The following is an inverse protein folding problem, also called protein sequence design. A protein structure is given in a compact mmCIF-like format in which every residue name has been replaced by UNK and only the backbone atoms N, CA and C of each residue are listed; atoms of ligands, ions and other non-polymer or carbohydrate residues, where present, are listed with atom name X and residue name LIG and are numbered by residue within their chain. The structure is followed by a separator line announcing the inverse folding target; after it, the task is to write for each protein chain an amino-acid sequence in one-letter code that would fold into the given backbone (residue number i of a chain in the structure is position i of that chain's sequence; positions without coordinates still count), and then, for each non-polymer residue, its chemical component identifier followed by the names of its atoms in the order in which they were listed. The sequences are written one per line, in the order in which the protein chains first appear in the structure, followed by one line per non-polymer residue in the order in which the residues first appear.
data_IF_048356347046
#
_entry.id   IF_048356347046
#
_cell.length_a   1.000
_cell.length_b   1.000
_cell.length_c   1.000
_cell.angle_alpha   90.00
_cell.angle_beta   90.00
_cell.angle_gamma   90.00
#
_symmetry.space_group_name_H-M   'P 1'
#
loop_
_entity.id
_entity.type
_entity.pdbx_description
1 polymer ?
#
# COMPACT_ATOMS: atom_id res chain seq x y z
N UNK A 1 2.49 -1.89 29.84
CA UNK A 1 3.65 -1.01 29.57
C UNK A 1 3.76 -1.46 27.75
N UNK A 2 2.53 -0.38 27.15
CA UNK A 2 1.90 -0.74 25.81
C UNK A 2 3.51 -0.10 25.40
N UNK A 3 4.05 -0.64 24.84
CA UNK A 3 5.42 0.05 23.11
C UNK A 3 5.00 0.81 22.65
N UNK A 4 5.51 2.39 22.43
CA UNK A 4 4.75 2.90 21.53
C UNK A 4 5.15 2.62 19.81
N UNK A 5 4.44 2.05 19.37
CA UNK A 5 4.13 1.06 18.10
C UNK A 5 4.78 2.26 16.75
N UNK A 6 6.12 2.93 16.86
CA UNK A 6 6.67 3.31 15.55
C UNK A 6 6.28 2.99 14.35
N UNK A 7 5.56 3.11 13.73
CA UNK A 7 4.84 2.77 12.46
C UNK A 7 3.21 2.26 12.14
N UNK A 8 2.44 2.81 12.86
CA UNK A 8 1.04 2.67 12.54
C UNK A 8 1.24 4.23 12.45
N UNK A 9 -0.18 4.16 11.47
CA UNK A 9 -0.66 5.84 11.01
C UNK A 9 -1.55 5.79 12.16
N UNK A 10 -1.57 7.40 12.20
CA UNK A 10 -3.20 7.28 12.74
C UNK A 10 -4.40 7.01 12.20
N UNK A 11 -5.44 6.35 12.46
CA UNK A 11 -6.50 5.38 11.94
C UNK A 11 -6.95 6.84 10.64
N UNK A 12 -6.71 8.16 11.26
CA UNK A 12 -7.40 8.95 10.70
C UNK A 12 -6.94 9.28 9.07
N UNK A 13 -5.48 9.04 8.62
CA UNK A 13 -5.03 9.52 7.63
C UNK A 13 -3.67 8.59 6.89
N UNK A 14 -3.92 8.53 5.59
CA UNK A 14 -3.15 7.99 4.54
C UNK A 14 -1.62 8.71 4.80
N UNK A 15 -0.39 8.19 5.12
CA UNK A 15 0.88 8.85 4.43
C UNK A 15 1.87 8.03 3.42
N UNK A 16 1.74 8.14 1.98
CA UNK A 16 2.53 7.68 1.40
C UNK A 16 4.04 7.36 1.84
N UNK A 17 4.47 8.50 2.68
CA UNK A 17 5.96 8.53 2.41
C UNK A 17 6.72 7.52 4.29
N UNK A 18 5.51 7.59 5.22
CA UNK A 18 5.80 7.16 6.41
C UNK A 18 6.79 5.82 6.27
N UNK A 19 6.67 5.10 5.75
CA UNK A 19 7.86 4.09 5.91
C UNK A 19 9.01 4.13 4.87
N UNK A 20 9.51 5.18 4.33
CA UNK A 20 10.65 5.90 3.83
C UNK A 20 10.90 7.09 4.71
N UNK A 21 10.37 7.69 5.67
CA UNK A 21 10.75 8.37 6.79
C UNK A 21 10.82 7.79 7.94
N UNK A 22 10.47 6.01 8.35
CA UNK A 22 10.64 5.58 9.39
C UNK A 22 12.50 4.91 8.96
N UNK A 23 12.22 4.61 7.85
CA UNK A 23 13.98 3.98 7.34
C UNK A 23 15.06 5.03 7.11
N UNK A 24 14.53 6.03 7.06
CA UNK A 24 15.87 7.73 7.51
C UNK A 24 16.08 7.67 8.48
N UNK A 25 15.38 7.25 9.60
CA UNK A 25 16.15 7.43 11.51
C UNK A 25 17.07 6.01 11.29
N UNK A 26 18.69 6.45 11.35
CA UNK A 26 19.44 5.62 12.72
C UNK A 26 18.60 4.44 13.20
N UNK A 27 18.70 2.98 12.56
CA UNK A 27 18.78 1.90 13.13
C UNK A 27 18.18 1.31 12.39
N UNK A 28 17.37 2.03 11.34
CA UNK A 28 16.12 1.06 10.95
C UNK A 28 15.61 1.21 9.57
N UNK A 29 17.58 0.97 8.86
CA UNK A 29 17.28 0.85 7.32
C UNK A 29 16.75 -0.05 7.03
N UNK A 30 16.93 -1.28 7.39
CA UNK A 30 16.46 -2.32 7.21
C UNK A 30 15.11 -2.88 7.85
N UNK A 31 14.60 -1.84 8.74
CA UNK A 31 13.07 -2.77 9.55
C UNK A 31 11.78 -2.18 8.86
N UNK A 32 12.02 -1.38 8.29
CA UNK A 32 10.82 -0.97 7.35
C UNK A 32 10.74 -1.33 6.22
N UNK A 33 11.32 -2.04 5.36
CA UNK A 33 10.94 -3.02 4.04
C UNK A 33 9.70 -3.15 3.81
N UNK A 34 9.27 -3.26 2.41
CA UNK A 34 7.77 -3.89 1.99
C UNK A 34 7.80 -5.28 2.68
N UNK A 35 8.72 -6.01 2.41
CA UNK A 35 8.92 -7.60 3.03
C UNK A 35 9.52 -7.68 4.10
N UNK A 36 10.19 -6.49 5.16
CA UNK A 36 10.21 -7.35 6.30
C UNK A 36 9.44 -7.43 7.39
N UNK A 37 8.99 -8.76 7.98
CA UNK A 37 8.67 -8.98 9.10
C UNK A 37 9.10 -9.45 10.16
N UNK A 38 7.98 -8.15 11.13
CA UNK A 38 8.55 -7.83 12.50
C UNK A 38 7.02 -8.15 13.68
N UNK A 39 7.45 -8.33 14.55
CA UNK A 39 6.49 -8.41 15.35
C UNK A 39 5.31 -7.17 15.56
N UNK A 40 5.83 -5.97 15.33
CA UNK A 40 5.25 -4.75 15.09
C UNK A 40 4.30 -4.56 13.60
N UNK A 41 4.61 -5.50 12.63
CA UNK A 41 3.95 -5.24 11.32
C UNK A 41 4.02 -6.63 10.73
N UNK A 42 2.86 -6.98 10.87
CA UNK A 42 2.50 -8.70 10.46
C UNK A 42 1.52 -8.79 8.77
N UNK A 43 1.67 -8.21 7.83
CA UNK A 43 0.96 -8.05 6.59
C UNK A 43 1.54 -9.52 5.70
N UNK A 44 3.02 -10.13 6.44
CA UNK A 44 3.13 -11.18 5.51
C UNK A 44 3.59 -12.29 6.66
N UNK A 45 2.87 -12.38 7.96
CA UNK A 45 2.77 -12.88 9.01
C UNK A 45 4.32 -13.17 9.81
N UNK A 46 5.38 -14.05 10.73
CA UNK A 46 6.07 -13.90 11.34
C UNK A 46 6.83 -15.36 11.42
N UNK A 47 8.06 -15.44 11.65
CA UNK A 47 8.75 -16.34 11.69
C UNK A 47 8.98 -17.49 10.65
N UNK A 48 8.86 -18.50 10.97
CA UNK A 48 8.40 -19.77 10.02
C UNK A 48 7.40 -20.10 9.14
N UNK A 49 6.48 -19.07 9.93
CA UNK A 49 5.13 -19.28 9.18
C UNK A 49 4.93 -17.79 8.21
N UNK A 50 6.21 -16.64 7.76
CA UNK A 50 5.84 -15.59 7.18
C UNK A 50 5.89 -15.92 5.50
N UNK A 51 4.87 -15.47 5.19
CA UNK A 51 4.85 -15.95 3.51
C UNK A 51 5.71 -16.00 2.96
N UNK A 52 5.72 -17.05 2.16
CA UNK A 52 7.49 -17.44 1.35
C UNK A 52 7.04 -16.43 -0.29
N UNK A 53 6.03 -15.92 -0.62
CA UNK A 53 5.64 -15.09 -1.47
C UNK A 53 5.95 -13.60 -1.40
N UNK A 54 6.13 -13.14 -0.28
CA UNK A 54 6.41 -11.55 -0.36
C UNK A 54 7.53 -10.96 -1.17
N UNK A 55 8.43 -12.00 -1.62
CA UNK A 55 9.48 -11.40 -2.28
C UNK A 55 8.95 -11.14 -3.68
N UNK A 56 8.36 -11.95 -4.46
CA UNK A 56 7.87 -12.40 -5.35
C UNK A 56 6.81 -10.89 -5.30
N UNK A 57 5.53 -10.87 -4.69
CA UNK A 57 4.87 -9.76 -4.70
C UNK A 57 5.39 -8.36 -4.43
N UNK A 58 6.62 -8.16 -3.80
CA UNK A 58 7.29 -6.97 -3.77
C UNK A 58 7.61 -6.28 -5.13
N UNK A 59 8.27 -7.54 -6.04
CA UNK A 59 8.75 -7.08 -7.18
C UNK A 59 7.35 -6.93 -8.24
N UNK A 60 6.31 -7.71 -8.52
CA UNK A 60 4.69 -7.73 -9.27
C UNK A 60 4.19 -6.63 -8.95
N UNK A 61 3.87 -6.27 -7.53
CA UNK A 61 3.65 -4.50 -6.97
C UNK A 61 4.05 -3.63 -7.78
N UNK A 62 5.34 -3.78 -7.66
CA UNK A 62 6.33 -2.14 -8.45
C UNK A 62 6.32 -2.56 -9.64
N UNK A 63 6.31 -3.65 -10.28
CA UNK A 63 5.89 -3.71 -12.02
C UNK A 63 4.64 -3.29 -12.68
N UNK A 64 3.92 -3.25 -11.82
CA UNK A 64 2.56 -3.19 -11.99
C UNK A 64 2.02 -1.50 -11.67
N UNK A 65 2.08 -1.22 -10.79
CA UNK A 65 2.28 0.18 -10.55
C UNK A 65 3.14 0.97 -11.75
N UNK A 66 4.44 0.28 -11.74
CA UNK A 66 4.86 1.06 -13.26
C UNK A 66 4.46 0.74 -14.34
N UNK A 67 3.23 0.13 -15.00
CA UNK A 67 2.87 -0.39 -15.94
C UNK A 67 1.19 0.89 -15.94
N UNK A 68 0.74 0.82 -14.44
CA UNK A 68 -0.41 1.71 -14.27
C UNK A 68 0.18 2.84 -14.56
N UNK A 69 1.03 3.83 -14.07
CA UNK A 69 1.37 4.84 -13.42
C UNK A 69 1.96 5.58 -15.42
N UNK A 70 2.60 5.21 -15.89
CA UNK A 70 3.37 4.80 -17.51
C UNK A 70 2.35 4.88 -18.31
N UNK A 71 1.13 4.18 -18.66
CA UNK A 71 0.41 3.72 -19.55
C UNK A 71 -1.22 3.95 -19.10
N UNK A 72 -1.58 4.18 -17.94
CA UNK A 72 -3.01 4.81 -17.62
C UNK A 72 -3.14 6.11 -17.11
N UNK A 73 -3.68 6.77 -17.14
CA UNK A 73 -4.84 7.65 -16.74
C UNK A 73 -6.24 7.73 -15.74
N UNK A 74 -6.06 7.28 -14.61
CA UNK A 74 -7.45 6.44 -13.78
C UNK A 74 -7.56 7.30 -12.71
N UNK A 75 -9.14 7.50 -12.24
CA UNK A 75 -9.48 8.35 -10.94
C UNK A 75 -10.91 7.20 -10.97
N UNK A 76 -11.23 7.60 -9.34
CA UNK A 76 -12.69 7.68 -9.19
C UNK A 76 -13.86 8.39 -9.85
N UNK A 77 -14.87 7.52 -10.23
CA UNK A 77 -16.23 8.03 -11.00
C UNK A 77 -16.48 9.37 -10.45
N UNK A 78 -16.74 10.49 -10.60
CA UNK A 78 -16.94 11.67 -10.48
C UNK A 78 -15.64 12.34 -9.34
N UNK A 79 -14.34 11.65 -9.39
CA UNK A 79 -13.57 12.43 -8.83
C UNK A 79 -12.75 13.41 -10.11
N UNK A 80 -13.54 14.45 -10.61
CA UNK A 80 -13.38 15.62 -11.74
C UNK A 80 -12.15 16.75 -11.42
N UNK A 81 -11.97 16.51 -10.11
CA UNK A 81 -11.05 17.44 -9.57
C UNK A 81 -9.62 17.13 -8.70
N UNK A 82 -9.61 15.68 -9.06
CA UNK A 82 -8.58 14.52 -8.62
C UNK A 82 -8.21 14.87 -6.88
N UNK A 83 -9.40 15.19 -6.01
CA UNK A 83 -9.11 15.28 -4.97
C UNK A 83 -9.03 14.35 -4.21
N UNK A 84 -9.34 12.90 -4.36
CA UNK A 84 -9.44 11.55 -3.80
C UNK A 84 -10.69 11.19 -3.83
N UNK A 85 -11.54 11.92 -4.57
CA UNK A 85 -13.14 11.31 -4.90
C UNK A 85 -13.66 10.95 -3.39
N UNK A 86 -15.37 10.53 -3.99
CA UNK A 86 -15.67 9.90 -2.62
C UNK A 86 -15.08 8.48 -1.63
N UNK A 87 -15.50 9.01 -0.73
CA UNK A 87 -15.26 8.49 0.24
C UNK A 87 -15.51 6.77 -0.14
N UNK A 88 -14.26 5.53 0.17
CA UNK A 88 -14.53 4.09 -0.30
C UNK A 88 -14.72 3.47 0.77
N UNK A 89 -15.18 2.66 1.16
CA UNK A 89 -15.43 1.38 2.14
C UNK A 89 -14.92 0.64 1.60
N UNK A 90 -14.58 -0.39 3.14
CA UNK A 90 -13.22 -1.23 3.48
C UNK A 90 -14.51 -2.98 3.17
N UNK A 91 -14.15 -3.68 2.53
CA UNK A 91 -14.46 -4.87 2.19
C UNK A 91 -13.78 -6.08 2.75
N UNK A 92 -14.35 -7.12 4.29
CA UNK A 92 -13.55 -7.79 4.56
C UNK A 92 -13.99 -9.06 3.75
N UNK A 93 -12.37 -9.88 3.70
CA UNK A 93 -12.19 -11.04 2.71
C UNK A 93 -11.88 -11.95 3.79
N UNK A 94 -12.71 -13.07 3.89
CA UNK A 94 -12.81 -14.12 4.89
C UNK A 94 -11.40 -13.79 5.61
N UNK A 95 -10.10 -13.12 5.60
CA UNK A 95 -8.63 -13.02 6.50
C UNK A 95 -8.35 -11.40 6.23
N UNK A 96 -8.80 -10.87 5.23
CA UNK A 96 -7.97 -9.13 4.91
C UNK A 96 -9.28 -8.75 4.57
N UNK A 97 -8.83 -7.30 5.30
CA UNK A 97 -9.58 -5.88 5.15
C UNK A 97 -9.41 -5.33 3.89
N UNK A 98 -9.90 -5.27 2.72
CA UNK A 98 -9.83 -4.85 1.40
C UNK A 98 -10.03 -3.06 1.25
N UNK A 99 -10.04 -2.16 0.38
CA UNK A 99 -10.75 -0.99 -0.20
C UNK A 99 -11.65 -2.45 -0.66
N UNK A 100 -13.26 -1.48 -0.82
CA UNK A 100 -14.48 -1.62 -1.30
C UNK A 100 -13.84 -1.90 -2.93
N UNK A 101 -13.59 -3.10 -3.63
CA UNK A 101 -13.69 -3.34 -4.82
C UNK A 101 -14.60 -3.13 -6.01
N UNK A 102 -15.86 -2.73 -5.66
CA UNK A 102 -17.42 -2.55 -6.20
C UNK A 102 -17.08 -0.99 -6.96
N UNK A 103 -16.44 -0.56 -6.59
CA UNK A 103 -16.25 1.14 -6.47
C UNK A 103 -15.42 1.74 -7.90
N UNK A 104 -16.63 1.94 -9.07
CA UNK A 104 -15.90 2.15 -10.41
C UNK A 104 -14.77 2.88 -10.28
N UNK A 105 -13.52 2.39 -11.05
CA UNK A 105 -12.68 3.46 -12.32
C UNK A 105 -13.39 3.79 -12.99
N UNK A 106 -12.43 5.07 -13.63
CA UNK A 106 -12.68 5.39 -14.87
C UNK A 106 -10.96 5.78 -15.48
N UNK A 107 -10.83 5.05 -16.06
CA UNK A 107 -9.57 4.57 -16.88
C UNK A 107 -9.05 4.94 -18.26
N UNK A 108 -8.38 5.27 -18.50
CA UNK A 108 -7.93 6.04 -19.66
C UNK A 108 -6.45 5.79 -20.07
N UNK A 109 -6.16 4.83 -21.40
CA UNK A 109 -4.68 4.35 -21.92
C UNK A 109 -4.04 5.43 -22.50
N UNK A 110 -3.44 6.15 -22.17
CA UNK A 110 -2.19 6.78 -22.64
C UNK A 110 -1.34 6.50 -24.14
N UNK A 111 -1.28 7.46 -24.96
CA UNK A 111 -0.86 7.36 -26.14
C UNK A 111 0.54 7.06 -26.35
N UNK A 112 0.97 7.78 -25.66
CA UNK A 112 2.44 7.99 -24.96
C UNK A 112 2.91 7.22 -23.72
N UNK A 113 3.82 6.65 -23.44
CA UNK A 113 4.82 6.13 -22.05
C UNK A 113 5.36 7.76 -21.33
N UNK A 114 5.30 7.87 -20.45
CA UNK A 114 6.83 9.12 -19.53
C UNK A 114 7.86 8.79 -19.43
#
# INVERSE_FOLDING_TARGET
MLRSHQGADPAAGFDGFRFSKLRAMPGNENKYQYITTTSDYLAWGLGTHSCPGRFFSRTCIKVHFVELLRFLDFRLVGDVERKGGPAVGHMLNDFTLTTDISVPLQMKRLEVAH
#
